data_IF_781634393787
#
_entry.id   IF_781634393787
#
_cell.length_a   1.000
_cell.length_b   1.000
_cell.length_c   1.000
_cell.angle_alpha   90.00
_cell.angle_beta   90.00
_cell.angle_gamma   90.00
#
_symmetry.space_group_name_H-M   'P 1'
#
loop_
_entity.id
_entity.type
_entity.pdbx_description
1 polymer ?
#
# COMPACT_ATOMS: atom_id res chain seq x y z
N UNK A 1 35.01 68.14 68.00
CA UNK A 1 33.97 68.03 66.65
C UNK A 1 34.62 66.99 65.64
N UNK A 2 33.53 65.43 65.51
CA UNK A 2 34.45 64.04 64.73
C UNK A 2 32.92 63.89 64.24
N UNK A 3 33.32 64.30 63.25
CA UNK A 3 31.92 63.86 61.78
C UNK A 3 32.58 61.82 61.37
N UNK A 4 31.23 61.52 62.35
CA UNK A 4 31.18 59.95 61.69
C UNK A 4 30.44 59.58 60.38
N UNK A 5 31.59 58.99 59.29
CA UNK A 5 30.80 58.53 57.95
C UNK A 5 30.20 56.99 58.56
N UNK A 6 28.85 56.81 57.87
CA UNK A 6 28.50 56.00 58.42
C UNK A 6 28.15 55.33 56.68
N UNK A 7 29.20 54.13 56.73
CA UNK A 7 29.27 53.77 54.83
C UNK A 7 27.65 52.56 55.09
N UNK A 8 26.93 52.35 54.20
CA UNK A 8 25.78 51.62 53.69
C UNK A 8 26.39 50.31 52.61
N UNK A 9 26.26 48.88 53.37
CA UNK A 9 26.57 47.92 52.33
C UNK A 9 25.08 47.61 52.32
N UNK A 10 25.11 47.76 50.81
CA UNK A 10 23.95 47.11 49.71
C UNK A 10 24.57 45.88 49.06
N UNK A 11 23.47 44.42 49.59
CA UNK A 11 23.83 43.01 49.47
C UNK A 11 22.76 43.28 48.26
N UNK A 12 23.31 42.72 47.35
CA UNK A 12 23.15 42.61 45.82
C UNK A 12 22.24 41.31 45.82
N UNK A 13 21.07 41.00 45.37
CA UNK A 13 20.65 39.26 45.85
C UNK A 13 20.61 38.58 44.42
N UNK A 14 21.63 37.93 43.93
CA UNK A 14 21.23 37.82 42.35
C UNK A 14 20.55 36.42 42.23
N UNK A 15 19.20 36.43 41.72
CA UNK A 15 18.30 35.91 41.32
C UNK A 15 19.18 34.85 40.27
N UNK A 16 19.44 33.74 40.53
CA UNK A 16 20.01 32.73 39.11
C UNK A 16 18.59 32.48 38.84
N UNK A 17 17.87 32.74 38.15
CA UNK A 17 16.69 31.85 36.49
C UNK A 17 17.54 30.86 35.86
N UNK A 18 17.04 29.55 36.52
CA UNK A 18 17.56 28.40 36.06
C UNK A 18 16.77 27.81 34.81
N UNK A 19 17.12 28.84 33.74
CA UNK A 19 16.26 28.22 32.56
C UNK A 19 16.16 26.81 32.08
N UNK A 20 15.65 25.52 32.68
CA UNK A 20 15.61 24.54 31.91
C UNK A 20 15.28 24.20 30.90
N UNK A 21 15.95 23.67 29.65
CA UNK A 21 15.96 23.14 28.68
C UNK A 21 14.52 22.30 28.25
N UNK A 22 13.14 22.90 28.39
CA UNK A 22 12.46 21.65 27.83
C UNK A 22 12.43 21.28 26.55
N UNK A 23 13.13 20.66 25.52
CA UNK A 23 12.49 20.52 24.36
C UNK A 23 13.21 19.80 23.44
N UNK A 24 14.25 18.72 24.08
CA UNK A 24 15.12 18.00 23.34
C UNK A 24 14.66 16.60 22.95
N UNK A 25 13.98 16.10 23.57
CA UNK A 25 13.23 14.70 23.51
C UNK A 25 12.66 14.40 22.40
N UNK A 26 11.37 15.07 21.99
CA UNK A 26 10.56 15.18 20.52
C UNK A 26 11.14 15.75 19.36
N UNK A 27 12.42 16.00 18.88
CA UNK A 27 13.32 16.59 18.36
C UNK A 27 13.97 14.82 17.97
N UNK A 28 14.53 14.51 18.46
CA UNK A 28 15.34 13.79 18.58
C UNK A 28 14.86 12.37 18.63
N UNK A 29 13.80 12.18 18.56
CA UNK A 29 12.64 11.05 18.35
C UNK A 29 12.38 10.69 17.06
N UNK A 30 11.69 12.05 16.79
CA UNK A 30 11.06 12.31 15.31
C UNK A 30 12.39 12.34 14.61
N UNK A 31 13.80 12.55 14.59
CA UNK A 31 14.89 12.63 14.10
C UNK A 31 15.40 11.11 13.71
N UNK A 32 15.08 10.51 14.73
CA UNK A 32 15.27 8.87 14.89
C UNK A 32 14.77 7.90 13.95
N UNK A 33 13.33 8.11 14.09
CA UNK A 33 12.20 7.52 12.99
C UNK A 33 12.34 8.07 11.70
N UNK A 34 12.59 9.16 11.50
CA UNK A 34 12.88 9.94 9.97
C UNK A 34 13.79 8.76 9.13
N UNK A 35 14.90 8.62 10.22
CA UNK A 35 16.72 8.15 9.84
C UNK A 35 15.59 6.57 9.35
N UNK A 36 14.97 5.77 10.36
CA UNK A 36 14.37 4.59 10.44
C UNK A 36 13.91 4.26 9.14
N UNK A 37 13.06 5.32 8.91
CA UNK A 37 12.06 5.15 7.32
C UNK A 37 12.82 5.72 6.38
N UNK A 38 13.84 6.97 6.27
CA UNK A 38 14.00 7.34 4.96
C UNK A 38 15.91 7.96 5.38
N UNK A 39 16.64 6.04 5.72
CA UNK A 39 17.75 6.41 5.69
C UNK A 39 18.72 7.19 4.68
N UNK A 40 18.71 7.48 3.81
CA UNK A 40 19.22 8.15 2.77
C UNK A 40 18.29 9.47 2.80
N UNK A 41 17.46 10.00 3.42
CA UNK A 41 17.22 11.41 3.62
C UNK A 41 16.06 11.71 2.53
N UNK A 42 15.45 10.80 1.82
CA UNK A 42 14.18 10.82 1.08
C UNK A 42 13.42 9.44 1.23
N UNK A 43 12.34 9.71 1.52
CA UNK A 43 11.71 8.45 1.78
C UNK A 43 10.94 8.39 0.42
N UNK A 44 11.42 6.60 -0.26
CA UNK A 44 11.19 6.74 -1.14
C UNK A 44 9.77 5.60 -1.22
N UNK A 45 8.83 5.50 -1.82
CA UNK A 45 7.66 4.68 -2.09
C UNK A 45 7.64 4.01 -3.07
N UNK A 46 7.38 2.76 -2.69
CA UNK A 46 7.01 1.76 -3.97
C UNK A 46 5.62 1.58 -4.92
N UNK A 47 5.53 2.22 -5.96
CA UNK A 47 3.81 2.45 -6.13
C UNK A 47 3.37 1.40 -7.70
N UNK A 48 2.81 0.55 -7.15
CA UNK A 48 2.32 -0.55 -8.17
C UNK A 48 0.88 0.29 -9.24
N UNK A 49 1.66 0.57 -10.16
CA UNK A 49 0.34 0.64 -11.20
C UNK A 49 -0.08 -0.39 -11.73
N UNK A 50 0.50 -1.48 -11.68
CA UNK A 50 -0.65 -2.64 -11.92
C UNK A 50 -1.21 -3.11 -11.65
N UNK A 51 -2.07 -1.52 -9.97
CA UNK A 51 -3.33 -2.20 -9.73
C UNK A 51 -3.98 -0.32 -9.76
N UNK A 52 -4.54 -0.52 -10.93
CA UNK A 52 -5.37 0.86 -10.99
C UNK A 52 -6.20 1.72 -10.10
N UNK A 53 -6.93 0.59 -9.49
CA UNK A 53 -7.87 1.03 -8.14
C UNK A 53 -7.17 1.82 -6.83
N UNK A 54 -5.22 1.57 -6.75
CA UNK A 54 -5.14 2.02 -5.67
C UNK A 54 -3.61 3.26 -6.42
N UNK A 55 -3.43 2.86 -7.52
CA UNK A 55 -2.74 3.48 -7.99
C UNK A 55 -2.58 3.58 -9.80
N UNK A 56 -2.69 5.08 -9.85
CA UNK A 56 -3.35 5.38 -11.62
C UNK A 56 -2.21 6.52 -11.89
N UNK A 57 -2.45 6.92 -13.25
CA UNK A 57 -1.78 8.02 -13.42
C UNK A 57 -3.13 9.07 -13.76
N UNK A 58 -2.56 10.45 -14.18
CA UNK A 58 -3.36 11.96 -13.93
C UNK A 58 -3.24 11.74 -15.64
N UNK A 59 -4.21 12.61 -16.04
CA UNK A 59 -4.06 13.14 -17.66
C UNK A 59 -2.47 13.73 -18.28
N UNK A 60 -1.76 14.32 -17.09
CA UNK A 60 -0.46 14.68 -17.47
C UNK A 60 0.39 13.24 -17.24
N UNK A 61 0.38 12.35 -16.70
CA UNK A 61 0.91 11.12 -16.47
C UNK A 61 1.37 10.71 -14.81
N UNK A 62 0.91 12.40 -14.34
CA UNK A 62 2.03 11.88 -13.01
C UNK A 62 0.74 10.71 -12.16
N UNK A 63 1.48 9.92 -11.09
CA UNK A 63 1.21 9.31 -10.22
C UNK A 63 -0.24 9.68 -9.44
N UNK A 64 -1.19 9.36 -9.51
CA UNK A 64 -2.42 9.59 -8.19
C UNK A 64 -2.92 8.00 -7.63
N UNK A 65 -3.77 8.40 -6.63
CA UNK A 65 -4.68 7.58 -6.09
C UNK A 65 -4.15 7.11 -4.42
N UNK A 66 -4.82 6.17 -3.94
CA UNK A 66 -4.90 6.37 -2.69
C UNK A 66 -3.87 6.38 -2.02
N UNK A 67 -2.82 5.05 -3.00
CA UNK A 67 -1.17 4.80 -2.23
C UNK A 67 -0.27 6.04 -2.21
N UNK A 68 -0.25 6.81 -3.02
CA UNK A 68 -0.19 8.30 -3.47
C UNK A 68 -0.60 9.05 -2.06
N UNK A 69 -1.60 8.99 -1.89
CA UNK A 69 -2.17 10.06 -0.60
C UNK A 69 -1.61 10.13 0.34
N UNK A 70 -1.61 8.02 0.77
CA UNK A 70 -0.60 7.79 2.21
C UNK A 70 0.52 7.82 1.93
N UNK A 71 1.23 7.85 1.06
CA UNK A 71 2.59 8.05 0.94
C UNK A 71 2.92 9.70 1.00
N UNK A 72 2.26 10.36 0.86
CA UNK A 72 2.50 11.93 0.74
C UNK A 72 2.37 11.94 2.22
N UNK A 73 1.22 11.68 3.08
CA UNK A 73 0.94 11.98 4.46
C UNK A 73 1.79 11.48 5.50
N UNK A 74 2.49 10.27 5.05
CA UNK A 74 3.24 9.35 5.68
C UNK A 74 4.50 10.27 5.75
N UNK A 75 4.85 10.69 4.65
CA UNK A 75 6.49 11.76 4.30
C UNK A 75 6.57 13.10 5.14
N UNK A 76 4.72 13.63 4.70
CA UNK A 76 4.42 15.05 5.51
C UNK A 76 5.05 14.76 6.88
N UNK A 77 4.42 13.42 7.71
CA UNK A 77 4.59 13.27 9.07
C UNK A 77 5.62 12.69 9.81
N UNK A 78 6.78 13.00 9.39
CA UNK A 78 7.72 12.18 9.26
C UNK A 78 8.50 13.51 9.12
N UNK A 79 8.29 14.46 8.14
CA UNK A 79 8.69 15.67 8.14
C UNK A 79 10.06 15.45 6.99
N UNK A 80 10.01 14.63 5.96
CA UNK A 80 11.32 13.98 4.88
C UNK A 80 10.51 14.54 3.83
N UNK A 81 11.09 14.53 2.84
CA UNK A 81 10.88 14.51 0.92
C UNK A 81 10.58 13.10 0.67
N UNK A 82 9.82 13.21 -0.06
CA UNK A 82 9.29 11.79 -0.87
C UNK A 82 9.40 11.84 -2.26
N UNK A 83 10.29 10.37 -2.79
CA UNK A 83 9.86 10.25 -3.47
C UNK A 83 9.37 8.69 -4.65
N UNK A 84 8.58 8.66 -4.93
CA UNK A 84 7.70 7.73 -5.94
C UNK A 84 8.62 6.98 -6.99
N UNK A 85 8.50 5.47 -6.51
CA UNK A 85 9.34 4.96 -7.59
C UNK A 85 8.75 3.62 -7.49
N UNK A 86 7.95 4.22 -9.11
CA UNK A 86 6.70 3.58 -10.16
C UNK A 86 7.06 2.10 -10.80
N UNK A 87 5.95 1.32 -10.65
CA UNK A 87 6.09 -0.15 -11.22
C UNK A 87 4.99 -0.27 -12.04
N UNK A 88 5.15 -0.81 -12.83
CA UNK A 88 4.26 -1.97 -13.67
C UNK A 88 3.44 -2.98 -13.06
N UNK A 89 3.86 -3.79 -12.42
CA UNK A 89 3.51 -5.01 -12.05
C UNK A 89 4.46 -4.68 -10.57
N UNK A 90 3.04 -5.83 -9.79
CA UNK A 90 3.21 -6.02 -8.54
C UNK A 90 4.43 -6.88 -7.94
N UNK A 91 5.10 -8.01 -8.74
CA UNK A 91 5.96 -8.61 -8.19
C UNK A 91 7.32 -7.43 -8.22
N UNK A 92 7.89 -6.37 -9.50
CA UNK A 92 8.65 -5.42 -9.79
C UNK A 92 8.57 -4.43 -8.20
N UNK A 93 7.43 -4.29 -7.66
CA UNK A 93 7.04 -3.23 -6.77
C UNK A 93 7.50 -4.40 -5.45
N UNK A 94 6.70 -5.32 -5.15
CA UNK A 94 7.68 -6.74 -4.22
C UNK A 94 9.51 -6.68 -3.88
N UNK A 95 10.02 -6.20 -5.34
CA UNK A 95 11.61 -6.65 -5.34
C UNK A 95 12.12 -5.65 -5.13
N UNK A 96 11.40 -4.59 -5.47
CA UNK A 96 12.03 -3.16 -4.53
C UNK A 96 12.03 -2.83 -3.33
N UNK A 97 10.97 -3.25 -2.86
CA UNK A 97 11.40 -3.54 -1.03
C UNK A 97 12.16 -4.31 -0.79
N UNK A 98 12.00 -5.53 -1.21
CA UNK A 98 12.73 -6.94 -0.87
C UNK A 98 14.09 -6.66 -0.86
N UNK A 99 14.78 -5.92 -2.00
CA UNK A 99 16.10 -5.59 -2.28
C UNK A 99 16.49 -3.90 -2.10
N UNK A 100 15.82 -3.95 -0.96
CA UNK A 100 16.01 -1.93 -0.52
C UNK A 100 16.15 -0.67 -1.32
N UNK A 101 15.60 -0.99 -2.52
CA UNK A 101 15.43 -0.02 -3.63
C UNK A 101 14.03 1.14 -2.85
N UNK A 102 13.23 0.46 -2.18
CA UNK A 102 12.40 1.79 -1.99
C UNK A 102 12.52 1.19 -0.83
N UNK A 103 11.50 2.25 0.57
CA UNK A 103 11.69 2.32 1.50
C UNK A 103 10.88 1.43 2.52
N UNK A 104 9.07 1.88 1.48
CA UNK A 104 8.26 1.11 1.76
C UNK A 104 7.40 0.96 0.28
N UNK A 105 6.22 0.63 1.11
CA UNK A 105 5.22 -0.06 -0.33
C UNK A 105 3.82 -0.15 -0.23
N UNK A 106 2.89 -0.45 -0.79
CA UNK A 106 1.57 -0.78 -0.86
C UNK A 106 1.15 -1.88 -1.49
N UNK A 107 1.04 -3.21 -1.07
CA UNK A 107 0.64 -4.56 -1.22
C UNK A 107 -0.43 -5.64 -0.93
N UNK A 108 -0.78 -6.21 -1.37
CA UNK A 108 -1.76 -7.06 -0.79
C UNK A 108 -0.81 -8.11 0.11
N UNK A 109 -1.56 -8.73 1.09
CA UNK A 109 -0.74 -9.64 2.57
C UNK A 109 -0.98 -10.53 1.60
N UNK A 110 0.23 -11.54 1.69
CA UNK A 110 0.53 -12.58 1.27
C UNK A 110 1.99 -13.51 1.96
N UNK A 111 1.57 -14.75 2.19
CA UNK A 111 2.60 -15.47 2.75
C UNK A 111 3.97 -15.55 2.63
N UNK A 112 4.06 -15.69 1.08
CA UNK A 112 5.46 -15.26 0.02
C UNK A 112 6.06 -14.06 0.43
N UNK A 113 5.20 -13.20 -0.24
CA UNK A 113 5.76 -11.69 0.11
C UNK A 113 5.90 -11.74 1.58
N UNK A 114 5.42 -11.53 2.31
CA UNK A 114 5.75 -11.54 3.97
C UNK A 114 7.18 -12.01 4.94
N UNK A 115 7.80 -13.16 3.85
CA UNK A 115 9.25 -13.45 4.00
C UNK A 115 9.93 -12.33 3.96
N UNK A 116 9.59 -11.21 3.12
CA UNK A 116 10.52 -10.19 3.21
C UNK A 116 10.19 -8.80 3.00
N UNK A 117 8.70 -8.45 3.52
CA UNK A 117 7.93 -7.67 3.86
C UNK A 117 7.58 -7.95 5.20
N UNK A 118 7.69 -6.52 6.01
CA UNK A 118 6.48 -6.58 7.71
C UNK A 118 5.89 -5.43 7.08
N UNK A 119 3.83 -6.35 7.18
CA UNK A 119 3.26 -5.76 6.57
C UNK A 119 2.54 -4.93 7.54
N UNK A 120 1.47 -3.94 7.76
CA UNK A 120 0.68 -3.70 8.54
C UNK A 120 -0.24 -4.31 8.83
N UNK A 121 -1.82 -3.95 9.41
CA UNK A 121 -3.05 -4.51 8.47
C UNK A 121 -3.73 -4.21 7.76
N UNK A 122 -4.40 -4.70 6.71
CA UNK A 122 -4.75 -3.53 6.20
C UNK A 122 -5.66 -2.64 5.75
N UNK A 123 -5.71 -1.43 4.91
CA UNK A 123 -5.98 -0.60 5.17
C UNK A 123 -7.16 -0.25 4.17
N UNK A 124 -7.48 -1.36 2.71
CA UNK A 124 -8.36 -1.47 1.60
C UNK A 124 -8.66 -2.91 1.92
N UNK A 125 -9.86 -3.50 1.88
CA UNK A 125 -9.90 -4.36 0.95
C UNK A 125 -11.06 -4.87 -0.53
N UNK A 126 -10.49 -5.17 -1.53
CA UNK A 126 -11.01 -5.29 -2.82
C UNK A 126 -11.03 -7.06 -2.79
N UNK A 127 -11.82 -7.16 -4.36
CA UNK A 127 -12.17 -9.14 -4.49
C UNK A 127 -11.64 -8.73 -5.69
N UNK A 128 -10.98 -10.30 -5.24
CA UNK A 128 -10.86 -11.11 -6.94
C UNK A 128 -11.55 -11.90 -7.40
N UNK A 129 -11.92 -11.59 -8.78
CA UNK A 129 -13.14 -12.55 -9.20
C UNK A 129 -12.65 -12.94 -10.85
N UNK A 130 -13.39 -14.11 -11.49
CA UNK A 130 -13.53 -14.36 -12.64
C UNK A 130 -14.35 -13.52 -14.00
N UNK A 131 -13.95 -13.55 -15.00
CA UNK A 131 -14.22 -12.94 -16.28
C UNK A 131 -14.19 -14.53 -17.30
N UNK A 132 -15.49 -14.42 -18.01
CA UNK A 132 -15.02 -15.39 -18.90
C UNK A 132 -16.12 -15.02 -20.24
N UNK A 133 -16.12 -15.61 -21.38
CA UNK A 133 -16.69 -14.64 -22.49
C UNK A 133 -18.28 -15.35 -22.28
N UNK A 134 -19.11 -14.42 -22.89
CA UNK A 134 -20.56 -14.69 -22.86
C UNK A 134 -21.30 -15.95 -23.26
N UNK A 135 -20.77 -16.37 -23.93
CA UNK A 135 -21.19 -18.00 -24.33
C UNK A 135 -20.61 -18.93 -23.55
N UNK A 136 -19.47 -18.69 -22.69
CA UNK A 136 -19.25 -19.99 -21.60
C UNK A 136 -19.85 -20.49 -20.66
N UNK A 137 -19.91 -21.68 -20.69
CA UNK A 137 -20.39 -22.91 -20.02
C UNK A 137 -20.50 -22.77 -18.11
N UNK A 138 -19.15 -22.23 -18.37
CA UNK A 138 -19.05 -21.53 -16.52
C UNK A 138 -19.94 -20.38 -16.04
N UNK A 139 -20.43 -20.62 -15.00
CA UNK A 139 -21.47 -20.14 -14.15
C UNK A 139 -21.47 -19.94 -12.92
N UNK A 140 -20.45 -20.33 -12.26
CA UNK A 140 -20.24 -20.37 -10.90
C UNK A 140 -18.64 -20.83 -10.30
N UNK A 141 -17.68 -20.07 -9.44
CA UNK A 141 -16.42 -20.15 -9.22
C UNK A 141 -15.95 -21.88 -9.47
N UNK A 142 -17.23 -22.21 -8.59
CA UNK A 142 -16.56 -23.50 -8.29
C UNK A 142 -16.52 -24.58 -9.38
N UNK A 143 -16.82 -24.26 -10.82
CA UNK A 143 -16.25 -25.07 -11.96
C UNK A 143 -15.02 -24.43 -12.72
N UNK A 144 -14.28 -23.44 -12.40
CA UNK A 144 -13.13 -23.13 -12.60
C UNK A 144 -12.08 -23.94 -12.46
N UNK A 145 -11.71 -24.31 -11.48
CA UNK A 145 -11.03 -25.92 -10.95
C UNK A 145 -11.26 -26.80 -11.53
N UNK A 146 -11.52 -27.26 -12.87
CA UNK A 146 -11.22 -28.40 -13.58
C UNK A 146 -10.06 -28.63 -15.11
N UNK A 147 -9.97 -29.71 -14.90
CA UNK A 147 -8.93 -30.35 -16.03
C UNK A 147 -9.43 -29.46 -17.91
N UNK A 148 -8.14 -28.91 -17.93
CA UNK A 148 -8.77 -28.48 -19.64
C UNK A 148 -9.16 -26.95 -19.73
N UNK A 149 -9.46 -26.39 -18.14
CA UNK A 149 -9.66 -25.05 -17.79
C UNK A 149 -8.41 -24.15 -18.16
N UNK A 150 -7.70 -23.21 -18.23
CA UNK A 150 -6.79 -22.42 -18.22
C UNK A 150 -7.08 -20.77 -18.04
N UNK A 151 -6.58 -20.11 -17.33
CA UNK A 151 -6.88 -19.21 -16.23
C UNK A 151 -5.93 -18.41 -16.76
N UNK A 152 -6.17 -17.07 -17.69
CA UNK A 152 -4.96 -16.09 -17.51
C UNK A 152 -4.94 -15.54 -16.10
N UNK A 153 -3.66 -14.92 -15.96
CA UNK A 153 -3.68 -14.10 -14.33
C UNK A 153 -2.23 -13.21 -14.47
N UNK A 154 -2.06 -12.19 -13.98
CA UNK A 154 -1.18 -11.07 -13.65
C UNK A 154 -0.74 -11.82 -13.12
N UNK A 155 1.23 -11.95 -14.22
CA UNK A 155 2.46 -12.04 -12.97
C UNK A 155 2.58 -12.01 -11.94
N UNK A 156 2.93 -12.62 -10.72
CA UNK A 156 3.24 -12.20 -9.59
C UNK A 156 2.52 -11.00 -9.16
N UNK A 157 0.96 -10.94 -9.28
CA UNK A 157 -0.14 -10.02 -8.74
C UNK A 157 -0.77 -11.09 -7.31
N UNK A 158 -1.82 -10.87 -6.54
CA UNK A 158 -1.81 -10.98 -5.52
C UNK A 158 -2.85 -12.37 -5.55
N UNK A 159 -3.63 -12.73 -7.09
CA UNK A 159 -4.23 -13.37 -7.01
C UNK A 159 -3.14 -14.47 -7.98
N UNK A 160 -2.75 -14.27 -8.63
CA UNK A 160 -1.58 -15.07 -9.18
C UNK A 160 -0.98 -15.99 -8.16
N UNK A 161 -0.60 -15.16 -7.18
CA UNK A 161 0.02 -16.43 -5.97
C UNK A 161 -0.96 -16.98 -5.11
N UNK A 162 -2.27 -16.71 -4.97
CA UNK A 162 -3.19 -16.92 -4.66
C UNK A 162 -3.90 -18.28 -5.37
N UNK A 163 -4.03 -18.32 -6.47
CA UNK A 163 -4.92 -19.24 -7.24
C UNK A 163 -3.43 -20.18 -7.35
N UNK A 164 -2.07 -19.88 -7.46
CA UNK A 164 -1.10 -20.90 -7.51
C UNK A 164 -1.18 -21.80 -6.44
N UNK A 165 -1.35 -21.32 -5.41
CA UNK A 165 -1.56 -22.60 -4.18
C UNK A 165 -3.11 -23.28 -3.68
N UNK A 166 -3.83 -22.88 -4.48
CA UNK A 166 -5.49 -23.13 -5.06
C UNK A 166 -5.60 -23.63 -5.48
N UNK A 167 -4.96 -24.11 -6.67
CA UNK A 167 -5.75 -24.45 -7.94
C UNK A 167 -5.05 -25.49 -7.87
N UNK A 168 -6.13 -27.12 -8.08
CA UNK A 168 -5.79 -27.85 -8.13
C UNK A 168 -5.40 -28.61 -9.76
N UNK A 169 -6.18 -28.53 -10.76
CA UNK A 169 -6.68 -29.24 -11.94
C UNK A 169 -7.01 -28.54 -12.97
N UNK A 170 -7.34 -27.02 -12.87
CA UNK A 170 -7.22 -25.74 -14.14
C UNK A 170 -5.41 -25.48 -13.93
N UNK A 171 -4.99 -24.93 -15.67
CA UNK A 171 -3.59 -24.32 -15.60
C UNK A 171 -3.90 -22.65 -15.44
N UNK A 172 -2.91 -22.13 -14.72
CA UNK A 172 -3.04 -21.13 -15.00
C UNK A 172 -1.34 -20.38 -15.83
N UNK A 173 -2.04 -19.15 -16.83
CA UNK A 173 -1.51 -18.41 -17.94
C UNK A 173 -1.40 -17.52 -17.30
N UNK A 174 0.03 -17.01 -17.57
CA UNK A 174 0.44 -15.63 -16.81
C UNK A 174 0.61 -14.79 -17.96
N UNK A 175 -0.26 -13.39 -18.13
CA UNK A 175 -0.02 -12.59 -18.75
C UNK A 175 0.80 -11.73 -18.04
N UNK A 176 1.79 -10.75 -18.46
CA UNK A 176 3.21 -10.17 -18.03
C UNK A 176 3.10 -9.38 -17.02
N UNK A 177 1.41 -8.44 -16.89
CA UNK A 177 0.82 -7.40 -16.18
C UNK A 177 0.05 -7.65 -15.91
N UNK A 178 -1.39 -7.45 -14.53
CA UNK A 178 -2.40 -7.54 -13.92
C UNK A 178 -3.32 -6.83 -15.56
N UNK A 179 -2.74 -5.96 -15.80
CA UNK A 179 -3.66 -4.63 -16.97
C UNK A 179 -3.89 -5.30 -18.25
N UNK A 180 -3.26 -6.18 -18.52
CA UNK A 180 -3.16 -6.94 -19.67
C UNK A 180 -3.68 -8.34 -19.42
N UNK A 181 -4.41 -8.46 -18.50
CA UNK A 181 -4.51 -10.14 -18.15
C UNK A 181 -5.89 -10.46 -19.36
N UNK A 182 -6.50 -9.50 -19.38
CA UNK A 182 -7.46 -9.59 -20.23
C UNK A 182 -7.60 -9.99 -21.56
N UNK A 183 -6.91 -9.07 -21.67
CA UNK A 183 -5.85 -8.81 -23.47
C UNK A 183 -5.40 -10.40 -23.88
N UNK A 184 -4.73 -10.87 -22.92
CA UNK A 184 -4.20 -12.13 -22.70
C UNK A 184 -5.19 -13.16 -23.06
N UNK A 185 -6.27 -12.97 -22.18
CA UNK A 185 -6.98 -13.97 -22.21
C UNK A 185 -7.92 -14.48 -23.46
N UNK A 186 -8.11 -13.19 -24.11
CA UNK A 186 -8.62 -12.77 -25.61
C UNK A 186 -7.91 -13.61 -26.43
N UNK A 187 -6.56 -13.39 -26.64
CA UNK A 187 -5.59 -13.32 -27.68
C UNK A 187 -4.83 -14.72 -28.14
N UNK A 188 -4.87 -15.39 -26.40
CA UNK A 188 -4.84 -16.54 -26.36
C UNK A 188 -6.28 -17.75 -26.38
N UNK A 189 -6.70 -17.16 -26.49
CA UNK A 189 -8.23 -18.18 -26.31
C UNK A 189 -8.62 -18.90 -25.30
N UNK A 190 -8.30 -18.14 -24.29
CA UNK A 190 -8.30 -19.29 -22.36
C UNK A 190 -9.68 -18.98 -22.14
N UNK A 191 -10.13 -19.75 -21.18
CA UNK A 191 -11.00 -20.08 -20.97
C UNK A 191 -11.78 -19.41 -19.73
N UNK A 192 -10.68 -18.76 -19.11
CA UNK A 192 -10.84 -18.04 -17.76
C UNK A 192 -10.17 -16.59 -17.63
N UNK A 193 -10.56 -15.64 -17.39
CA UNK A 193 -9.78 -14.40 -16.78
C UNK A 193 -9.42 -14.33 -14.90
N UNK A 194 -8.73 -14.06 -14.71
CA UNK A 194 -8.77 -13.64 -12.78
C UNK A 194 -8.27 -12.65 -13.07
N UNK A 195 -8.84 -11.78 -12.06
CA UNK A 195 -8.57 -10.07 -11.83
C UNK A 195 -8.98 -9.64 -10.23
N UNK A 196 -8.63 -8.46 -10.08
CA UNK A 196 -9.37 -7.54 -9.42
C UNK A 196 -10.60 -7.26 -9.98
N UNK A 197 -11.81 -7.09 -8.92
CA UNK A 197 -13.22 -6.95 -9.99
C UNK A 197 -13.35 -5.65 -10.46
N UNK A 198 -12.85 -4.91 -9.94
CA UNK A 198 -12.75 -3.95 -10.48
C UNK A 198 -12.22 -3.54 -11.81
N UNK A 199 -11.10 -3.96 -11.78
CA UNK A 199 -10.24 -3.99 -13.23
C UNK A 199 -11.28 -5.03 -14.37
N UNK A 200 -11.68 -5.96 -13.63
CA UNK A 200 -12.46 -6.76 -14.76
C UNK A 200 -13.55 -6.41 -15.22
N UNK A 201 -14.05 -5.60 -14.44
CA UNK A 201 -15.62 -5.05 -14.37
C UNK A 201 -15.55 -3.48 -16.05
N UNK A 202 -13.59 -3.00 -15.78
CA UNK A 202 -13.85 -2.25 -16.79
C UNK A 202 -12.98 -3.01 -17.89
N UNK A 203 -12.92 -3.67 -18.07
CA UNK A 203 -12.61 -4.28 -18.81
C UNK A 203 -13.51 -5.09 -20.01
N UNK A 204 -14.02 -5.65 -19.12
CA UNK A 204 -16.01 -5.82 -19.64
C UNK A 204 -16.91 -4.73 -20.11
N UNK A 205 -16.02 -3.78 -19.72
CA UNK A 205 -16.99 -1.94 -20.37
C UNK A 205 -16.16 -2.24 -21.98
N UNK A 206 -14.84 -2.19 -22.00
CA UNK A 206 -14.58 -1.99 -23.05
C UNK A 206 -14.45 -2.61 -24.31
N UNK A 207 -14.37 -4.13 -23.86
CA UNK A 207 -14.48 -5.38 -24.81
C UNK A 207 -15.51 -5.91 -24.95
N UNK A 208 -16.73 -6.42 -25.69
CA UNK A 208 -17.59 -6.96 -26.06
C UNK A 208 -17.51 -8.56 -25.64
N UNK A 209 -18.65 -9.11 -25.20
CA UNK A 209 -19.01 -10.29 -25.53
C UNK A 209 -18.13 -11.12 -23.76
N UNK A 210 -17.90 -10.25 -22.74
CA UNK A 210 -17.42 -10.64 -21.42
C UNK A 210 -18.27 -10.87 -20.45
N UNK A 211 -18.43 -11.30 -19.42
CA UNK A 211 -18.95 -11.16 -18.33
C UNK A 211 -18.18 -11.79 -17.15
N UNK A 212 -18.42 -10.92 -16.10
CA UNK A 212 -17.75 -11.16 -14.58
C UNK A 212 -18.85 -13.07 -14.26
N UNK A 213 -17.97 -13.82 -13.53
CA UNK A 213 -18.82 -14.90 -12.44
C UNK A 213 -19.25 -14.18 -11.59
N UNK A 214 -20.58 -15.03 -10.84
CA UNK A 214 -21.02 -14.12 -9.51
C UNK A 214 -20.06 -14.26 -8.34
N UNK A 215 -20.16 -13.37 -7.35
CA UNK A 215 -19.24 -13.34 -6.02
C UNK A 215 -17.99 -13.21 -6.69
N UNK A 216 -17.16 -13.81 -5.91
CA UNK A 216 -15.58 -13.55 -5.35
C UNK A 216 -14.61 -15.12 -5.35
N UNK A 217 -13.69 -15.29 -5.41
CA UNK A 217 -12.96 -16.54 -5.14
C UNK A 217 -12.13 -15.98 -4.37
N UNK A 218 -11.64 -14.37 -3.94
CA UNK A 218 -10.20 -14.37 -2.93
C UNK A 218 -11.02 -12.60 -2.61
N UNK A 219 -10.63 -12.41 -1.20
CA UNK A 219 -10.46 -10.70 -0.76
C UNK A 219 -9.12 -10.77 -0.82
N UNK A 220 -8.69 -9.38 -1.37
CA UNK A 220 -7.21 -8.70 -0.98
C UNK A 220 -7.51 -8.10 -0.10
N UNK A 221 -6.44 -8.65 0.78
CA UNK A 221 -6.51 -7.30 1.92
C UNK A 221 -5.24 -6.12 1.46
N UNK A 222 -5.32 -5.33 1.30
CA UNK A 222 -4.28 -4.49 0.49
C UNK A 222 -3.35 -3.13 1.92
N UNK A 223 -2.11 -3.89 2.24
CA UNK A 223 -1.38 -2.97 3.44
C UNK A 223 -0.34 -2.23 3.15
N UNK A 224 0.12 -1.69 3.88
CA UNK A 224 1.43 -1.18 3.52
C UNK A 224 2.42 -2.00 4.04
N UNK A 225 4.11 -1.80 3.64
CA UNK A 225 5.10 -2.73 3.88
C UNK A 225 6.17 -2.18 3.67
N UNK A 226 7.12 -2.54 4.86
CA UNK A 226 8.51 -2.23 5.14
C UNK A 226 9.32 -3.56 4.75
N UNK A 227 10.77 -3.23 4.27
CA UNK A 227 11.41 -4.32 4.19
C UNK A 227 11.16 -4.62 5.56
N UNK A 228 11.31 -6.16 5.72
CA UNK A 228 11.52 -6.84 6.81
C UNK A 228 12.55 -6.67 8.06
N UNK A 229 13.41 -6.40 7.14
CA UNK A 229 15.04 -5.61 8.11
C UNK A 229 14.99 -4.49 8.61
N UNK A 230 13.59 -3.52 8.22
CA UNK A 230 13.28 -2.08 9.46
C UNK A 230 13.12 -2.62 10.81
N UNK A 231 13.53 -1.29 11.71
CA UNK A 231 13.21 -1.54 12.80
C UNK A 231 12.15 -2.00 13.31
N UNK A 232 11.73 -2.55 14.62
CA UNK A 232 10.29 -2.88 15.23
C UNK A 232 9.83 -1.58 15.38
N UNK A 233 10.67 -0.13 15.74
CA UNK A 233 10.10 0.97 15.77
C UNK A 233 9.32 1.36 14.75
N UNK A 234 9.98 1.21 13.67
CA UNK A 234 9.58 1.56 12.08
C UNK A 234 8.09 1.03 11.89
N UNK A 235 8.35 -0.42 12.34
CA UNK A 235 7.03 -1.02 12.27
C UNK A 235 6.09 -0.77 12.46
N UNK A 236 5.91 -0.91 14.04
CA UNK A 236 4.73 -0.08 15.02
C UNK A 236 4.55 1.29 14.64
N UNK A 237 5.61 2.26 14.01
CA UNK A 237 4.89 3.32 13.69
C UNK A 237 4.17 3.41 12.60
N UNK A 238 4.36 2.46 11.27
CA UNK A 238 4.04 2.25 10.14
C UNK A 238 2.15 1.71 10.48
N UNK A 239 2.35 0.41 11.69
CA UNK A 239 0.75 0.03 11.46
C UNK A 239 -0.06 1.07 12.37
N UNK A 240 0.66 1.53 13.00
CA UNK A 240 -0.20 3.14 13.96
C UNK A 240 -0.71 3.70 13.29
N UNK A 241 0.06 3.99 11.66
CA UNK A 241 -0.01 5.29 11.18
C UNK A 241 -1.56 4.43 10.20
N UNK A 242 -1.31 3.52 9.75
CA UNK A 242 -2.49 2.92 9.27
C UNK A 242 -3.64 2.37 10.01
N UNK A 243 -3.84 2.60 10.63
CA UNK A 243 -4.79 2.79 11.67
C UNK A 243 -5.72 3.61 11.83
N UNK A 244 -4.41 4.64 11.69
CA UNK A 244 -5.21 6.53 12.38
C UNK A 244 -5.59 6.76 10.91
N UNK A 245 -4.75 6.46 10.11
CA UNK A 245 -5.69 6.39 8.69
C UNK A 245 -7.09 6.09 8.21
N UNK A 246 -7.40 4.71 8.94
CA UNK A 246 -9.04 4.40 8.36
C UNK A 246 -9.74 5.01 9.54
N UNK A 247 -9.45 5.37 10.89
CA UNK A 247 -10.06 5.90 11.87
C UNK A 247 -10.12 7.24 11.42
N UNK A 248 -9.82 7.88 11.05
CA UNK A 248 -9.78 9.61 10.82
C UNK A 248 -10.49 9.55 9.56
N UNK A 249 -10.96 8.40 8.45
CA UNK A 249 -11.77 8.53 7.88
C UNK A 249 -10.63 9.56 6.46
N UNK A 250 -9.50 9.21 6.50
CA UNK A 250 -8.68 9.54 5.76
C UNK A 250 -8.69 8.50 4.52
N UNK A 251 -8.71 7.46 4.44
CA UNK A 251 -8.79 6.32 3.17
C UNK A 251 -10.24 6.46 3.04
N UNK A 252 -11.54 6.21 3.36
CA UNK A 252 -12.69 6.38 2.70
C UNK A 252 -12.49 7.99 2.22
N UNK A 253 -11.90 9.33 2.66
CA UNK A 253 -11.95 10.20 1.50
C UNK A 253 -11.12 10.25 0.65
N UNK A 254 -10.01 9.68 0.47
CA UNK A 254 -9.25 8.82 -0.50
C UNK A 254 -9.80 8.43 -1.85
N UNK A 255 -10.30 7.26 -0.80
CA UNK A 255 -11.61 6.46 -2.48
C UNK A 255 -12.57 7.10 -2.90
N UNK A 256 -13.47 7.79 -2.21
CA UNK A 256 -13.82 9.04 -2.66
C UNK A 256 -13.66 10.07 -3.83
N UNK A 257 -12.17 10.77 -3.46
CA UNK A 257 -11.79 11.64 -4.38
C UNK A 257 -11.48 11.03 -5.86
N UNK A 258 -10.98 9.93 -5.44
CA UNK A 258 -10.28 8.71 -6.78
C UNK A 258 -11.36 8.07 -7.44
N UNK A 259 -12.79 8.28 -6.89
CA UNK A 259 -14.24 7.79 -7.75
C UNK A 259 -13.66 6.44 -7.33
N UNK A 260 -13.01 5.30 -6.50
CA UNK A 260 -13.30 4.40 -6.70
C UNK A 260 -14.52 3.77 -5.96
N UNK A 261 -14.58 2.64 -6.20
CA UNK A 261 -15.82 1.86 -6.17
C UNK A 261 -15.81 0.74 -6.04
N UNK A 262 -16.56 -0.30 -4.86
CA UNK A 262 -16.33 -1.69 -5.15
C UNK A 262 -14.97 -1.97 -3.58
N UNK A 263 -14.36 -1.11 -3.33
CA UNK A 263 -13.31 -0.95 -2.43
C UNK A 263 -13.84 -0.89 -1.00
N UNK A 264 -13.59 -1.48 -0.03
CA UNK A 264 -13.59 -1.14 1.12
C UNK A 264 -12.41 -0.79 2.14
N UNK A 265 -13.03 0.57 3.14
CA UNK A 265 -11.97 0.89 4.22
C UNK A 265 -12.18 -0.73 4.99
N UNK A 266 -10.41 -1.19 5.34
CA UNK A 266 -11.08 -1.96 6.62
C UNK A 266 -11.07 -2.36 7.42
N UNK A 267 -11.67 -2.77 8.28
CA UNK A 267 -11.46 -2.62 9.60
C UNK A 267 -10.36 -2.42 10.93
N UNK A 268 -10.73 -2.27 11.69
CA UNK A 268 -9.94 -1.79 12.81
C UNK A 268 -9.22 -3.38 13.03
N UNK A 269 -7.41 -3.56 12.54
CA UNK A 269 -6.54 -4.50 13.19
C UNK A 269 -6.72 -4.82 14.71
N UNK A 270 -6.98 -6.00 15.26
CA UNK A 270 -7.17 -6.45 16.53
C UNK A 270 -5.82 -6.08 16.79
#
# INVERSE_FOLDING_TARGET
MKTAHTVFLTTAFALLQSLIPMSSSNAQTTSSLAQAFAPTGTLRASINLGNPILANKDANGQPVGVSIDLATELAKRLGVPLSLVVFDAAGKSVDAITNEKADFGFFAIDPVRGQGIAFTGPYVLIEGSYLVANNSPLTSNEQVDKKGIRIAVGKGSAYDLFLTREIKHAELQRAPTSPTTVDYFISEKLEVAAGVKQQLEMDAKRLPNLRLLPGRFMVIEQAMGLPKSRSPEAQAYLKKFVEEMKSSGFVAASLARHKIEGAVVAPASP
#
